data_IF_881029483611
#
_entry.id   IF_881029483611
#
_cell.length_a   1.000
_cell.length_b   1.000
_cell.length_c   1.000
_cell.angle_alpha   90.00
_cell.angle_beta   90.00
_cell.angle_gamma   90.00
#
_symmetry.space_group_name_H-M   'P 1'
#
loop_
_entity.id
_entity.type
_entity.pdbx_description
1 polymer ?
#
# COMPACT_ATOMS: atom_id res chain seq x y z
N UNK A 1 -22.50 -7.17 0.64
CA UNK A 1 -23.59 -6.84 -1.06
C UNK A 1 -24.06 -7.91 -1.40
N UNK A 2 -26.09 -7.77 -0.99
CA UNK A 2 -26.37 -9.12 -1.18
C UNK A 2 -26.88 -9.50 -2.37
N UNK A 3 -26.91 -8.17 -3.26
CA UNK A 3 -27.74 -7.48 -3.99
C UNK A 3 -28.89 -6.27 -4.55
N UNK A 4 -29.08 -6.05 -5.40
CA UNK A 4 -30.50 -5.36 -5.48
C UNK A 4 -30.67 -4.17 -4.02
N UNK A 5 -29.51 -3.84 -4.03
CA UNK A 5 -29.34 -2.49 -2.81
C UNK A 5 -29.19 -2.82 -1.58
N UNK A 6 -29.60 -4.20 -1.17
CA UNK A 6 -29.27 -4.93 -0.03
C UNK A 6 -27.91 -5.31 0.61
N UNK A 7 -27.82 -4.87 1.98
CA UNK A 7 -26.46 -5.18 2.53
C UNK A 7 -27.17 -5.94 4.06
N UNK A 8 -25.91 -6.26 4.45
CA UNK A 8 -25.73 -7.43 5.54
C UNK A 8 -24.45 -6.94 6.50
N UNK A 9 -24.81 -6.46 7.90
CA UNK A 9 -23.32 -6.74 8.91
C UNK A 9 -22.62 -8.04 8.98
N UNK A 10 -21.51 -7.57 8.42
CA UNK A 10 -20.79 -9.04 8.86
C UNK A 10 -19.68 -8.45 9.64
N UNK A 11 -19.47 -7.62 10.37
CA UNK A 11 -18.09 -7.00 10.85
C UNK A 11 -17.59 -7.83 12.31
N UNK A 12 -19.03 -8.25 13.30
CA UNK A 12 -18.49 -9.27 14.10
C UNK A 12 -17.83 -11.01 13.88
N UNK A 13 -18.38 -10.67 12.04
CA UNK A 13 -18.39 -12.68 11.30
C UNK A 13 -17.16 -12.47 11.04
N UNK A 14 -16.30 -11.07 10.52
CA UNK A 14 -14.96 -10.78 9.81
C UNK A 14 -14.13 -10.71 11.08
N UNK A 15 -14.08 -10.58 11.92
CA UNK A 15 -13.04 -10.77 13.19
C UNK A 15 -12.90 -9.26 13.29
N UNK A 16 -13.38 -8.18 13.03
CA UNK A 16 -13.53 -6.72 13.02
C UNK A 16 -14.43 -5.39 14.19
N UNK A 17 -15.07 -6.56 14.53
CA UNK A 17 -15.93 -6.44 16.06
C UNK A 17 -15.24 -6.00 17.24
N UNK A 18 -13.84 -6.31 17.03
CA UNK A 18 -12.67 -5.36 18.07
C UNK A 18 -12.36 -4.13 18.25
N UNK A 19 -12.77 -3.66 16.76
CA UNK A 19 -12.63 -2.20 16.77
C UNK A 19 -13.24 -1.34 17.19
N UNK A 20 -13.39 -1.03 18.56
CA UNK A 20 -14.33 0.01 19.08
C UNK A 20 -13.16 0.86 19.89
N UNK A 21 -12.28 0.22 19.89
CA UNK A 21 -10.88 1.00 20.91
C UNK A 21 -10.27 1.61 20.84
N UNK A 22 -10.27 2.25 19.92
CA UNK A 22 -9.45 3.55 19.28
C UNK A 22 -10.31 4.73 18.27
N UNK A 23 -10.16 5.91 18.39
CA UNK A 23 -10.29 6.93 17.42
C UNK A 23 -9.84 6.36 15.98
N UNK A 24 -10.04 6.22 15.32
CA UNK A 24 -9.38 5.69 13.84
C UNK A 24 -9.70 7.34 12.62
N UNK A 25 -8.49 7.49 12.16
CA UNK A 25 -8.66 8.71 11.19
C UNK A 25 -8.53 8.33 9.51
N UNK A 26 -6.97 8.32 8.97
CA UNK A 26 -6.78 7.26 7.63
C UNK A 26 -6.95 5.55 7.96
N UNK A 27 -7.38 5.09 6.72
CA UNK A 27 -7.38 4.14 6.32
C UNK A 27 -6.79 3.22 5.21
N UNK A 28 -6.80 2.15 4.84
CA UNK A 28 -6.58 1.80 3.17
C UNK A 28 -6.44 -0.17 3.26
N UNK A 29 -7.22 -0.40 2.22
CA UNK A 29 -7.08 -1.69 2.21
C UNK A 29 -6.46 -1.99 0.68
N UNK A 30 -5.21 -2.74 0.98
CA UNK A 30 -3.90 -2.83 0.27
C UNK A 30 -3.21 -4.73 0.91
N UNK A 31 -2.84 -4.70 -0.91
CA UNK A 31 -1.91 -5.91 -0.23
C UNK A 31 -0.64 -6.49 0.19
N UNK A 32 -0.48 -6.49 1.69
CA UNK A 32 0.50 -6.30 2.40
C UNK A 32 1.70 -7.11 1.71
N UNK A 33 1.06 -8.31 1.49
CA UNK A 33 1.85 -9.96 1.52
C UNK A 33 1.94 -10.23 0.08
N UNK A 34 1.08 -9.90 -0.94
CA UNK A 34 1.40 -10.16 -2.27
C UNK A 34 0.41 -11.31 -2.56
N UNK A 35 -0.61 -11.65 -1.63
CA UNK A 35 -0.93 -13.24 -1.82
C UNK A 35 -2.45 -13.10 -2.09
N UNK A 36 -2.76 -11.56 -3.06
CA UNK A 36 -4.19 -11.17 -3.47
C UNK A 36 -5.51 -11.33 -2.64
N UNK A 37 -5.12 -11.08 -1.45
CA UNK A 37 -6.23 -10.69 -0.68
C UNK A 37 -5.44 -9.47 0.37
N UNK A 38 -6.38 -8.34 -0.11
CA UNK A 38 -6.40 -6.97 0.45
C UNK A 38 -6.28 -7.08 1.75
N UNK A 39 -4.96 -6.49 2.95
CA UNK A 39 -5.18 -6.53 4.11
C UNK A 39 -5.78 -5.15 4.33
N UNK A 40 -6.17 -4.79 5.81
CA UNK A 40 -6.53 -3.62 6.49
C UNK A 40 -6.23 -2.79 6.94
N UNK A 41 -5.69 -1.92 7.37
CA UNK A 41 -4.49 -1.29 7.82
C UNK A 41 -5.58 0.17 7.88
N UNK A 42 -4.90 0.42 9.74
CA UNK A 42 -6.10 1.48 10.08
C UNK A 42 -4.70 2.65 11.01
N UNK A 43 -4.75 3.92 10.82
CA UNK A 43 -3.89 4.87 11.82
C UNK A 43 -4.95 5.65 13.07
N UNK A 44 -4.46 5.87 13.74
CA UNK A 44 -4.90 5.89 15.24
C UNK A 44 -4.63 6.99 15.43
N UNK A 45 -5.85 7.65 16.60
CA UNK A 45 -5.06 8.57 17.42
C UNK A 45 -6.02 9.59 17.96
N UNK A 46 -6.00 10.03 19.28
CA UNK A 46 -7.21 10.71 20.01
C UNK A 46 -7.23 12.01 19.57
N UNK A 47 -8.37 13.18 19.82
CA UNK A 47 -8.93 14.02 19.90
C UNK A 47 -7.97 14.97 20.91
N UNK A 48 -8.06 14.72 21.94
CA UNK A 48 -7.96 15.61 23.03
C UNK A 48 -7.06 14.95 24.01
N UNK A 49 -6.19 15.73 24.50
CA UNK A 49 -5.02 15.33 25.10
C UNK A 49 -5.54 15.41 26.75
N UNK A 50 -6.02 16.34 26.58
CA UNK A 50 -6.91 16.38 27.78
C UNK A 50 -7.58 15.24 28.70
N UNK A 51 -8.41 14.44 27.73
CA UNK A 51 -8.88 13.48 27.79
C UNK A 51 -7.93 12.06 28.99
N UNK A 52 -6.79 12.31 28.52
CA UNK A 52 -6.06 11.12 29.13
C UNK A 52 -5.55 11.47 30.57
N UNK A 53 -5.51 13.25 31.05
CA UNK A 53 -5.37 13.25 32.27
C UNK A 53 -6.71 12.72 33.06
N UNK A 54 -7.96 12.52 32.49
CA UNK A 54 -9.09 12.23 33.51
C UNK A 54 -9.59 10.57 33.53
N UNK A 55 -9.14 10.22 31.75
CA UNK A 55 -9.30 9.11 31.53
C UNK A 55 -8.70 8.05 30.85
N UNK A 56 -7.73 7.47 31.46
CA UNK A 56 -6.61 6.63 30.81
C UNK A 56 -7.03 5.44 30.07
N UNK A 57 -8.45 5.31 30.48
CA UNK A 57 -8.94 4.19 28.79
C UNK A 57 -8.77 5.28 27.83
N UNK A 58 -8.78 6.16 27.18
CA UNK A 58 -8.67 7.29 25.91
C UNK A 58 -7.16 8.16 25.97
N UNK A 59 -5.86 7.06 25.79
CA UNK A 59 -4.97 7.85 25.91
C UNK A 59 -4.60 8.99 24.74
N UNK A 60 -3.81 9.79 24.63
CA UNK A 60 -3.73 10.62 23.61
C UNK A 60 -3.26 10.14 21.93
N UNK A 61 -2.03 9.20 22.48
CA UNK A 61 -1.43 8.20 21.22
C UNK A 61 -1.97 6.82 21.35
N UNK A 62 -1.93 6.19 20.74
CA UNK A 62 -2.36 4.81 20.20
C UNK A 62 -1.96 3.89 19.22
N UNK A 63 -1.46 2.73 19.26
CA UNK A 63 -1.16 2.06 18.48
C UNK A 63 -1.71 2.32 17.02
N UNK A 64 -0.62 1.80 15.76
CA UNK A 64 -2.10 1.69 14.67
C UNK A 64 -2.07 0.35 14.24
N UNK A 65 -3.65 0.21 13.63
CA UNK A 65 -3.93 -0.99 13.17
C UNK A 65 -3.36 -2.21 12.00
N UNK A 66 -3.45 -3.76 12.13
CA UNK A 66 -2.96 -4.07 10.78
C UNK A 66 -4.12 -4.98 11.24
N UNK A 67 -5.36 -5.40 10.24
CA UNK A 67 -5.65 -6.58 10.07
C UNK A 67 -5.33 -7.50 9.01
N UNK A 68 -5.24 -8.45 8.69
CA UNK A 68 -4.72 -9.97 7.89
C UNK A 68 -6.13 -10.24 7.34
N UNK A 69 -5.89 -10.33 6.03
CA UNK A 69 -6.59 -10.77 5.43
C UNK A 69 -6.97 -12.30 5.02
N UNK A 70 -7.77 -13.10 6.17
CA UNK A 70 -7.96 -14.85 5.82
C UNK A 70 -8.20 -15.46 4.79
N UNK A 71 -9.36 -14.18 3.51
CA UNK A 71 -9.75 -14.85 2.74
C UNK A 71 -11.30 -14.96 3.43
N UNK A 72 -12.15 -15.30 2.47
CA UNK A 72 -13.68 -15.74 2.99
C UNK A 72 -14.16 -14.50 4.00
N UNK A 73 -14.29 -13.39 3.42
CA UNK A 73 -14.51 -12.47 4.36
C UNK A 73 -14.17 -12.50 6.09
N UNK A 74 -12.90 -13.08 6.47
CA UNK A 74 -12.41 -12.96 7.89
C UNK A 74 -11.32 -12.33 7.75
N UNK A 75 -10.86 -11.82 8.58
CA UNK A 75 -9.68 -10.93 9.11
C UNK A 75 -9.33 -11.45 10.45
N UNK A 76 -7.90 -11.26 11.27
CA UNK A 76 -7.47 -11.56 11.97
C UNK A 76 -6.48 -10.28 12.37
N UNK A 77 -6.34 -9.70 13.51
CA UNK A 77 -5.03 -8.63 13.97
C UNK A 77 -4.48 -9.09 14.20
N UNK A 78 -3.55 -8.21 13.65
CA UNK A 78 -2.01 -8.20 13.75
C UNK A 78 -1.49 -7.22 15.27
N UNK A 79 -1.21 -8.03 16.49
CA UNK A 79 -0.72 -7.09 17.26
C UNK A 79 1.03 -7.06 16.90
N UNK A 80 1.57 -7.46 18.41
CA UNK A 80 2.87 -7.36 18.63
C UNK A 80 3.78 -7.71 16.92
N UNK A 81 3.50 -8.97 16.77
CA UNK A 81 3.34 -9.78 15.36
C UNK A 81 3.65 -8.95 14.32
N UNK A 82 3.09 -7.86 14.04
CA UNK A 82 2.51 -6.84 12.90
C UNK A 82 4.42 -5.95 13.22
N UNK A 83 5.07 -6.24 14.57
CA UNK A 83 6.35 -5.35 14.86
C UNK A 83 5.85 -4.30 15.94
N UNK A 84 7.21 -3.26 16.07
CA UNK A 84 7.27 -2.24 16.68
C UNK A 84 6.34 -1.05 16.26
N UNK A 85 6.58 -0.94 14.56
CA UNK A 85 6.46 0.48 14.03
C UNK A 85 4.53 0.01 13.55
N UNK A 86 3.90 -1.01 14.18
CA UNK A 86 2.41 -1.52 14.47
C UNK A 86 1.95 -0.62 15.34
N UNK A 87 2.98 -1.46 16.82
CA UNK A 87 2.66 -1.14 17.74
C UNK A 87 2.74 -0.01 18.94
N UNK A 88 3.76 0.63 18.16
CA UNK A 88 4.66 2.22 18.91
C UNK A 88 3.28 2.78 18.84
N UNK A 89 2.87 3.83 19.92
CA UNK A 89 1.70 4.73 20.33
C UNK A 89 2.03 6.11 19.57
N UNK A 90 1.73 6.42 18.64
CA UNK A 90 1.08 7.38 18.20
C UNK A 90 0.25 8.44 17.97
N UNK A 91 0.59 9.49 17.69
CA UNK A 91 -0.98 10.58 17.14
C UNK A 91 -1.25 10.55 15.53
N UNK A 92 -1.67 9.56 15.01
CA UNK A 92 -1.15 9.40 13.36
C UNK A 92 -2.83 10.07 12.71
N UNK A 93 -2.29 10.46 11.72
CA UNK A 93 -4.00 10.96 10.82
C UNK A 93 -4.01 10.78 9.23
N UNK A 94 -2.77 11.13 8.81
CA UNK A 94 -3.02 10.51 7.12
C UNK A 94 -2.35 9.23 7.00
N UNK A 95 -2.48 8.39 6.65
CA UNK A 95 -1.67 7.41 5.38
C UNK A 95 -1.83 7.40 4.22
N UNK A 96 -0.56 7.27 3.29
CA UNK A 96 -0.59 6.49 2.33
C UNK A 96 0.18 5.31 1.84
N UNK A 97 0.04 4.45 0.63
CA UNK A 97 0.48 3.50 0.41
C UNK A 97 1.15 3.57 -0.99
N UNK A 98 2.12 3.18 -1.30
CA UNK A 98 2.97 2.63 -2.29
C UNK A 98 4.17 2.07 -1.81
N UNK A 99 4.51 1.90 -3.59
CA UNK A 99 6.06 0.71 -4.06
C UNK A 99 7.26 1.66 -3.70
N UNK A 100 7.62 2.10 -2.53
CA UNK A 100 8.87 3.34 -2.52
C UNK A 100 10.24 3.05 -2.70
N UNK A 101 10.64 1.98 -3.28
CA UNK A 101 11.93 1.65 -3.31
C UNK A 101 12.10 0.79 -4.43
N UNK A 102 10.62 0.53 -5.07
CA UNK A 102 10.62 -0.28 -6.05
C UNK A 102 10.92 -1.65 -6.03
N UNK A 103 11.13 -2.67 -5.09
CA UNK A 103 10.99 -3.57 -4.48
C UNK A 103 9.80 -4.83 -4.76
N UNK A 104 8.94 -4.29 -4.84
CA UNK A 104 7.95 -4.71 -5.50
C UNK A 104 6.98 -5.14 -4.47
N UNK A 105 7.00 -4.87 -3.14
CA UNK A 105 5.90 -4.17 -2.30
C UNK A 105 5.21 -3.10 -1.84
N UNK A 106 4.21 -3.12 -0.74
CA UNK A 106 3.90 -2.33 -0.67
C UNK A 106 4.23 -1.63 1.21
N UNK A 107 4.87 -0.44 0.57
CA UNK A 107 4.91 0.25 1.66
C UNK A 107 4.00 1.64 2.39
N UNK A 108 4.17 1.84 3.73
CA UNK A 108 3.24 2.96 4.08
C UNK A 108 3.77 4.16 4.93
N UNK A 109 3.43 5.64 3.90
CA UNK A 109 4.01 6.39 4.46
C UNK A 109 2.65 7.09 5.36
N UNK A 110 3.24 7.71 6.79
CA UNK A 110 2.03 8.25 7.79
C UNK A 110 2.34 9.40 8.00
N UNK A 111 1.28 10.26 8.22
CA UNK A 111 1.44 11.43 8.80
C UNK A 111 1.38 11.40 10.71
N UNK A 112 2.27 12.07 11.60
CA UNK A 112 1.89 12.00 12.26
C UNK A 112 1.58 13.63 12.97
N UNK A 113 0.92 13.60 14.38
CA UNK A 113 0.47 15.21 14.32
C UNK A 113 1.33 15.49 15.63
N UNK A 114 2.62 16.63 15.21
CA UNK A 114 3.42 17.29 15.88
C UNK A 114 4.90 16.42 15.88
N UNK A 115 4.95 15.06 15.28
CA UNK A 115 5.70 14.44 15.21
C UNK A 115 6.71 14.01 13.55
N UNK A 116 7.54 13.77 13.21
CA UNK A 116 8.24 13.33 12.11
C UNK A 116 7.24 12.30 11.32
N UNK A 117 6.50 12.57 10.18
CA UNK A 117 6.50 11.76 9.38
C UNK A 117 7.10 9.87 9.58
N UNK A 118 6.49 9.08 9.56
CA UNK A 118 6.59 7.56 9.87
C UNK A 118 6.67 6.94 8.57
N UNK A 119 7.63 6.41 7.46
CA UNK A 119 7.86 5.78 6.70
C UNK A 119 8.30 4.22 7.11
N UNK A 120 7.16 3.76 6.73
CA UNK A 120 6.81 1.85 7.65
C UNK A 120 7.46 1.44 5.61
N UNK A 121 8.87 0.86 5.78
CA UNK A 121 9.30 -0.05 4.74
C UNK A 121 9.17 -1.52 5.04
N UNK A 122 8.48 -2.10 4.09
CA UNK A 122 8.21 -3.65 4.15
C UNK A 122 9.15 -4.08 3.50
N UNK A 123 9.53 -5.55 3.82
CA UNK A 123 10.02 -6.04 3.25
C UNK A 123 9.05 -7.68 3.54
N UNK A 124 8.80 -7.88 2.40
CA UNK A 124 8.29 -9.14 2.06
C UNK A 124 9.09 -10.23 1.51
N UNK A 125 8.49 -11.61 2.50
CA UNK A 125 9.81 -12.65 2.08
C UNK A 125 9.06 -14.26 1.79
N UNK A 126 7.44 -14.03 1.43
CA UNK A 126 6.60 -14.68 0.75
C UNK A 126 7.15 -15.68 -0.02
N UNK A 127 7.57 -15.14 -1.19
CA UNK A 127 8.19 -15.63 -2.29
C UNK A 127 6.66 -15.57 -3.56
N UNK A 128 5.87 -14.50 -2.93
CA UNK A 128 4.53 -14.33 -3.48
C UNK A 128 5.12 -13.29 -4.69
N UNK A 129 4.46 -13.39 -6.03
CA UNK A 129 4.47 -12.47 -7.34
C UNK A 129 3.58 -11.17 -7.10
N UNK A 130 4.11 -9.89 -7.55
CA UNK A 130 3.39 -9.00 -7.99
C UNK A 130 2.72 -8.37 -9.38
N UNK A 131 2.88 -7.48 -9.47
CA UNK A 131 2.51 -7.07 -10.54
C UNK A 131 2.07 -5.18 -10.57
N UNK A 132 2.64 -4.21 -11.16
CA UNK A 132 2.40 -2.59 -10.97
C UNK A 132 1.90 -2.09 -11.87
N UNK A 133 0.86 -1.57 -12.00
CA UNK A 133 0.40 -0.93 -13.72
C UNK A 133 0.28 0.33 -13.16
N UNK A 134 1.25 1.38 -13.85
CA UNK A 134 0.81 2.81 -14.43
C UNK A 134 0.14 2.82 -15.44
N UNK A 135 -0.57 3.64 -15.70
CA UNK A 135 -1.56 4.14 -17.05
C UNK A 135 -1.21 5.36 -17.20
N UNK A 136 -1.06 6.04 -18.66
CA UNK A 136 -0.82 6.94 -18.88
C UNK A 136 -2.25 7.38 -20.46
N UNK A 137 -2.84 8.30 -20.11
CA UNK A 137 -4.12 8.56 -20.15
C UNK A 137 -3.60 10.03 -21.64
N UNK A 138 -4.31 9.46 -23.26
CA UNK A 138 -4.32 10.08 -24.45
C UNK A 138 -5.05 10.94 -24.46
N UNK A 139 -6.65 10.68 -24.45
CA UNK A 139 -7.70 10.80 -24.74
C UNK A 139 -8.49 11.28 -23.91
N UNK A 140 -8.58 10.46 -22.73
CA UNK A 140 -8.65 11.30 -21.15
C UNK A 140 -7.34 11.61 -20.32
N UNK A 141 -7.65 12.10 -19.37
CA UNK A 141 -6.83 12.80 -18.24
C UNK A 141 -5.76 12.25 -18.55
N UNK A 142 -4.79 12.65 -18.15
CA UNK A 142 -3.22 12.84 -18.39
C UNK A 142 -3.14 11.70 -17.45
N UNK A 143 -3.83 12.00 -16.02
CA UNK A 143 -3.46 11.01 -15.02
C UNK A 143 -4.02 9.81 -14.97
N UNK A 144 -5.17 9.33 -16.08
CA UNK A 144 -5.70 8.29 -16.21
C UNK A 144 -6.62 8.00 -14.81
N UNK A 145 -6.92 9.12 -13.95
CA UNK A 145 -7.84 9.20 -12.84
C UNK A 145 -9.74 9.01 -13.34
N UNK A 146 -9.69 8.11 -12.81
CA UNK A 146 -11.58 6.99 -13.01
C UNK A 146 -11.10 5.87 -13.46
N UNK A 147 -9.65 5.62 -13.96
CA UNK A 147 -9.90 4.57 -14.95
C UNK A 147 -9.61 2.94 -14.26
N UNK A 148 -10.35 2.51 -14.85
CA UNK A 148 -10.52 0.65 -13.57
C UNK A 148 -9.83 0.10 -14.26
N UNK A 149 -8.67 -1.28 -13.64
CA UNK A 149 -8.00 -1.80 -13.96
C UNK A 149 -8.55 -3.01 -12.96
N UNK A 150 -8.61 -4.34 -14.01
CA UNK A 150 -8.94 -5.75 -13.38
C UNK A 150 -8.23 -6.77 -14.05
N UNK A 151 -7.52 -7.33 -13.22
CA UNK A 151 -6.19 -7.71 -13.08
C UNK A 151 -7.15 -9.57 -13.05
N UNK A 152 -6.67 -10.66 -13.56
CA UNK A 152 -6.75 -11.77 -13.73
C UNK A 152 -5.83 -13.00 -13.45
N UNK A 153 -5.92 -13.48 -12.74
CA UNK A 153 -4.90 -15.02 -12.18
C UNK A 153 -5.92 -16.02 -11.93
N UNK A 154 -5.95 -16.56 -13.01
CA UNK A 154 -6.83 -18.18 -12.93
C UNK A 154 -8.58 -17.91 -12.51
N UNK A 155 -8.85 -18.09 -11.83
CA UNK A 155 -10.58 -17.98 -11.42
C UNK A 155 -10.36 -16.58 -10.54
N UNK A 156 -9.20 -15.74 -10.07
CA UNK A 156 -8.92 -14.70 -8.93
C UNK A 156 -9.08 -13.45 -10.20
N UNK A 157 -9.96 -12.77 -9.95
CA UNK A 157 -10.04 -11.55 -10.30
C UNK A 157 -9.63 -10.23 -9.07
N UNK A 158 -9.08 -9.36 -9.15
CA UNK A 158 -8.56 -8.48 -8.39
C UNK A 158 -9.62 -6.79 -9.53
N UNK A 159 -10.01 -6.04 -8.47
CA UNK A 159 -10.33 -4.96 -9.41
C UNK A 159 -9.53 -3.39 -8.80
N UNK A 160 -9.15 -2.81 -8.95
CA UNK A 160 -8.19 -1.47 -8.64
C UNK A 160 -9.25 -0.62 -9.77
N UNK A 161 -9.31 0.90 -8.69
CA UNK A 161 -9.95 2.00 -9.62
C UNK A 161 -9.20 3.24 -9.60
N UNK A 162 -8.02 3.68 -10.60
CA UNK A 162 -6.71 4.49 -10.07
C UNK A 162 -8.01 5.76 -9.56
N UNK A 163 -7.72 6.71 -8.31
CA UNK A 163 -8.13 7.68 -7.87
C UNK A 163 -7.24 8.80 -7.31
N UNK A 164 -7.27 9.79 -6.94
CA UNK A 164 -5.97 10.83 -6.60
C UNK A 164 -6.81 11.25 -5.06
N UNK A 165 -6.88 10.44 -4.22
CA UNK A 165 -7.57 10.32 -2.95
C UNK A 165 -7.54 9.58 -2.32
N UNK A 166 -7.10 9.38 -1.49
CA UNK A 166 -6.86 7.87 -0.54
C UNK A 166 -6.96 8.44 0.97
N UNK A 167 -7.44 7.63 2.09
CA UNK A 167 -7.04 8.01 3.43
C UNK A 167 -7.68 9.31 3.91
N UNK A 168 -7.30 9.93 5.00
CA UNK A 168 -7.23 11.15 5.58
C UNK A 168 -6.14 12.12 5.15
N UNK A 169 -7.10 13.19 4.33
CA UNK A 169 -5.80 14.17 3.61
C UNK A 169 -4.50 13.59 3.00
N UNK A 170 -4.41 12.25 2.36
CA UNK A 170 -3.46 11.89 2.01
C UNK A 170 -3.97 11.25 0.17
N UNK A 171 -2.77 10.83 -0.44
CA UNK A 171 -3.28 10.72 -1.54
C UNK A 171 -1.85 8.78 -2.01
N UNK A 172 -1.98 8.26 -2.45
CA UNK A 172 -1.49 6.88 -2.89
C UNK A 172 -0.81 7.19 -4.25
N UNK A 173 0.32 6.47 -4.21
CA UNK A 173 0.81 5.90 -5.38
C UNK A 173 0.04 5.71 -6.76
N UNK A 174 0.27 6.87 -7.87
CA UNK A 174 -0.51 6.01 -9.31
C UNK A 174 -0.68 5.08 -9.86
N UNK A 175 0.41 3.74 -9.62
CA UNK A 175 0.80 3.03 -9.87
C UNK A 175 -0.33 1.88 -9.24
N UNK A 176 -1.00 1.46 -9.54
CA UNK A 176 -2.04 0.30 -9.01
C UNK A 176 -0.50 -0.80 -8.79
N UNK A 177 -1.10 -1.35 -7.81
CA UNK A 177 -0.31 -2.70 -7.42
C UNK A 177 -0.93 -4.03 -6.80
N UNK A 178 -0.81 -5.26 -7.09
CA UNK A 178 -1.84 -6.05 -7.45
C UNK A 178 -0.47 -7.45 -6.90
N UNK A 179 -1.18 -8.02 -5.87
CA UNK A 179 -0.12 -9.39 -5.30
C UNK A 179 -1.08 -10.21 -6.59
N UNK A 180 -0.22 -11.19 -6.54
CA UNK A 180 -0.59 -12.26 -7.50
C UNK A 180 -0.37 -14.00 -6.86
N UNK A 181 -0.12 -13.55 -5.71
CA UNK A 181 0.20 -15.15 -4.81
C UNK A 181 1.12 -15.77 -5.72
N UNK A 182 0.92 -16.49 -6.25
CA UNK A 182 2.14 -18.04 -6.52
C UNK A 182 2.25 -18.32 -8.46
N UNK A 183 1.11 -17.18 -8.94
CA UNK A 183 1.00 -17.20 -9.97
C UNK A 183 2.35 -15.81 -11.01
N UNK A 184 3.06 -16.60 -11.90
CA UNK A 184 3.79 -15.65 -12.78
C UNK A 184 3.49 -14.82 -14.02
N UNK A 185 2.13 -14.55 -14.33
CA UNK A 185 1.46 -14.23 -15.42
C UNK A 185 -0.14 -13.46 -14.67
N UNK A 186 -0.41 -12.61 -15.53
CA UNK A 186 -1.87 -12.33 -15.03
C UNK A 186 -2.38 -11.97 -16.84
N UNK A 187 -3.71 -11.40 -16.95
CA UNK A 187 -4.55 -10.90 -17.60
C UNK A 187 -4.56 -9.50 -17.42
N UNK A 188 -4.64 -8.26 -17.72
CA UNK A 188 -4.46 -7.27 -17.39
C UNK A 188 -6.01 -6.51 -18.63
N UNK A 189 -6.94 -6.10 -18.11
CA UNK A 189 -7.97 -5.20 -18.26
C UNK A 189 -8.06 -3.89 -18.11
N UNK A 190 -8.16 -2.46 -18.66
CA UNK A 190 -8.38 -1.48 -18.37
C UNK A 190 -9.18 -0.81 -19.35
N UNK A 191 -10.24 -0.69 -18.53
CA UNK A 191 -11.36 0.72 -18.73
C UNK A 191 -11.17 1.63 -18.15
N UNK A 192 -10.75 2.45 -19.85
CA UNK A 192 -10.58 4.25 -19.68
C UNK A 192 -11.51 4.96 -19.00
N UNK A 193 -11.58 6.36 -18.93
CA UNK A 193 -12.39 6.76 -18.37
C UNK A 193 -13.48 7.48 -19.55
N UNK A 194 -12.85 7.23 -20.68
CA UNK A 194 -14.14 7.72 -21.53
C UNK A 194 -14.72 5.92 -22.41
N UNK A 195 -14.22 4.92 -21.35
CA UNK A 195 -15.41 4.06 -21.60
C UNK A 195 -15.04 2.84 -22.19
N UNK A 196 -13.76 3.01 -23.08
CA UNK A 196 -13.07 1.94 -24.16
C UNK A 196 -12.07 1.07 -23.08
N UNK A 197 -12.06 -0.11 -23.75
CA UNK A 197 -11.77 -1.11 -22.76
C UNK A 197 -10.00 -1.54 -23.64
N UNK A 198 -9.29 -1.66 -22.74
CA UNK A 198 -7.93 -2.43 -23.55
C UNK A 198 -7.33 -3.62 -22.40
N UNK A 199 -7.02 -5.03 -22.97
CA UNK A 199 -6.85 -5.71 -22.64
C UNK A 199 -5.08 -6.05 -23.02
N UNK A 200 -4.85 -6.79 -22.11
CA UNK A 200 -3.38 -7.44 -22.54
C UNK A 200 -3.40 -8.58 -21.52
N UNK A 201 -3.31 -9.94 -22.32
CA UNK A 201 -3.42 -11.12 -22.05
C UNK A 201 -2.59 -11.93 -21.48
N UNK A 202 -1.60 -12.03 -21.62
CA UNK A 202 -0.02 -12.87 -20.83
C UNK A 202 0.99 -11.52 -20.83
N UNK A 203 0.67 -11.00 -19.11
CA UNK A 203 2.17 -9.87 -18.63
C UNK A 203 2.75 -10.51 -17.92
N UNK A 204 3.84 -10.86 -17.77
CA UNK A 204 4.58 -11.50 -16.97
C UNK A 204 4.36 -10.86 -15.30
N UNK A 205 4.83 -11.54 -14.14
CA UNK A 205 4.47 -10.86 -12.82
C UNK A 205 5.75 -10.33 -12.52
N UNK A 206 6.34 -9.90 -11.58
CA UNK A 206 7.31 -8.76 -11.01
C UNK A 206 7.46 -7.41 -11.68
N UNK A 207 7.35 -6.82 -11.73
CA UNK A 207 6.91 -5.86 -12.73
C UNK A 207 5.84 -4.60 -12.93
N UNK A 208 6.75 -3.56 -12.87
CA UNK A 208 5.65 -2.48 -13.17
C UNK A 208 5.63 -2.05 -15.02
N UNK A 209 4.40 -2.49 -14.95
CA UNK A 209 3.56 -2.03 -16.85
C UNK A 209 3.25 -0.83 -16.82
N UNK A 210 3.48 -0.20 -17.58
CA UNK A 210 2.83 1.23 -18.75
C UNK A 210 1.90 0.99 -19.64
N UNK A 211 1.21 1.38 -19.35
CA UNK A 211 -0.14 1.11 -20.60
C UNK A 211 -0.78 2.26 -20.75
N UNK A 212 -0.26 3.14 -21.96
CA UNK A 212 -0.91 4.25 -22.70
C UNK A 212 -2.27 3.88 -23.31
N UNK A 213 -3.26 4.93 -23.26
CA UNK A 213 -4.48 4.73 -23.75
C UNK A 213 -4.49 4.91 -24.85
N UNK A 214 -4.85 3.88 -25.86
CA UNK A 214 -5.62 4.07 -27.16
C UNK A 214 -3.93 3.46 -28.11
N UNK A 215 -3.47 2.54 -27.65
CA UNK A 215 -2.54 2.37 -28.28
C UNK A 215 -2.06 0.73 -27.63
N UNK A 216 -3.13 -0.03 -29.20
CA UNK A 216 -2.75 -1.04 -29.17
C UNK A 216 -1.36 -1.88 -29.10
N UNK A 217 -1.28 -2.57 -27.61
CA UNK A 217 -0.37 -3.17 -26.85
C UNK A 217 0.41 -4.43 -28.13
N UNK A 218 1.27 -4.04 -28.76
CA UNK A 218 2.77 -4.73 -29.02
C UNK A 218 3.20 -4.90 -28.07
N UNK A 219 4.41 -6.12 -27.63
CA UNK A 219 5.16 -6.08 -26.58
C UNK A 219 6.27 -5.43 -27.46
N UNK A 220 6.76 -4.16 -26.40
CA UNK A 220 7.93 -3.68 -26.77
C UNK A 220 9.04 -4.80 -26.44
N UNK A 221 9.51 -5.18 -27.86
CA UNK A 221 10.83 -5.93 -27.91
C UNK A 221 11.69 -4.54 -27.26
N UNK A 222 12.34 -5.28 -26.18
CA UNK A 222 13.43 -4.40 -25.22
C UNK A 222 14.52 -3.98 -26.63
N UNK A 223 14.51 -2.74 -26.49
CA UNK A 223 15.14 -2.30 -27.11
C UNK A 223 16.78 -1.66 -26.28
N UNK A 224 18.17 -2.55 -26.70
CA UNK A 224 18.82 -3.02 -25.85
C UNK A 224 18.79 -2.99 -24.60
N UNK A 225 19.64 -3.88 -24.04
CA UNK A 225 20.16 -4.72 -23.05
C UNK A 225 21.15 -3.78 -22.83
N UNK A 226 21.24 -2.71 -21.57
CA UNK A 226 22.23 -2.88 -20.83
C UNK A 226 22.37 -4.02 -20.06
N UNK A 227 23.52 -4.48 -19.92
CA UNK A 227 23.77 -5.89 -18.67
C UNK A 227 23.47 -5.43 -17.91
N UNK A 228 22.70 -6.29 -16.75
CA UNK A 228 22.88 -6.18 -15.51
C UNK A 228 23.63 -5.96 -14.65
N UNK A 229 23.72 -4.34 -14.31
CA UNK A 229 24.88 -4.42 -12.96
C UNK A 229 25.27 -5.24 -12.05
N UNK A 230 26.31 -5.93 -11.98
CA UNK A 230 26.60 -6.93 -11.17
C UNK A 230 26.49 -6.21 -10.07
N UNK A 231 26.33 -7.11 -8.96
CA UNK A 231 25.92 -6.49 -7.66
C UNK A 231 26.96 -6.09 -7.01
N UNK A 232 27.45 -5.11 -7.24
CA UNK A 232 28.31 -4.60 -6.27
C UNK A 232 27.98 -4.39 -4.96
N UNK A 233 28.87 -5.37 -4.45
CA UNK A 233 28.96 -5.98 -3.21
C UNK A 233 28.98 -4.18 -2.66
N UNK A 234 28.45 -3.20 -1.89
CA UNK A 234 28.61 -2.64 -0.72
C UNK A 234 29.50 -2.89 0.42
N UNK A 235 30.71 -2.43 0.49
CA UNK A 235 31.56 -3.06 0.98
C UNK A 235 31.51 -2.01 2.42
N UNK A 236 31.35 -2.56 4.00
CA UNK A 236 31.54 -1.67 4.84
C UNK A 236 30.49 -1.29 5.53
N UNK A 237 30.63 -1.55 6.83
CA UNK A 237 28.90 -1.98 7.86
C UNK A 237 28.13 -1.07 8.51
N UNK A 238 26.94 -0.47 8.64
CA UNK A 238 26.58 -0.34 9.71
C UNK A 238 25.23 -1.13 10.03
N UNK A 239 25.34 -2.01 10.86
CA UNK A 239 25.23 -2.57 11.69
C UNK A 239 23.58 -2.23 12.60
N UNK A 240 22.60 -2.49 12.35
CA UNK A 240 21.30 -2.82 12.87
C UNK A 240 20.70 -4.21 13.03
N UNK A 241 20.88 -4.90 13.92
CA UNK A 241 20.40 -6.42 13.94
C UNK A 241 19.42 -6.03 14.84
N UNK A 242 18.35 -6.41 14.72
CA UNK A 242 16.97 -6.86 15.33
C UNK A 242 16.51 -8.32 15.24
N UNK A 243 17.30 -9.43 15.47
CA UNK A 243 16.61 -10.80 15.71
C UNK A 243 15.48 -10.82 16.62
N UNK A 244 15.08 -11.24 16.53
CA UNK A 244 14.08 -12.46 17.75
C UNK A 244 13.77 -13.34 16.55
N UNK A 245 14.07 -14.81 17.00
CA UNK A 245 14.04 -16.39 16.50
C UNK A 245 13.55 -16.86 17.00
N UNK A 246 11.86 -17.21 16.98
CA UNK A 246 11.63 -18.76 16.50
C UNK A 246 10.28 -18.96 16.49
N UNK A 247 9.46 -19.90 15.38
CA UNK A 247 8.70 -20.65 15.33
C UNK A 247 7.11 -19.97 14.81
N UNK A 248 7.21 -19.76 13.46
CA UNK A 248 6.57 -20.12 12.30
C UNK A 248 4.73 -19.55 12.48
N UNK A 249 4.82 -18.59 11.92
CA UNK A 249 3.85 -17.61 11.47
C UNK A 249 3.96 -16.42 10.65
N UNK A 250 4.20 -15.93 9.16
CA UNK A 250 3.64 -15.39 8.35
C UNK A 250 5.17 -13.93 8.38
N UNK A 251 5.55 -14.34 7.38
CA UNK A 251 6.82 -13.28 6.94
C UNK A 251 6.44 -11.94 6.44
N UNK A 252 6.22 -11.29 7.20
CA UNK A 252 6.34 -9.41 6.36
C UNK A 252 6.65 -8.52 7.64
N UNK A 253 8.07 -7.84 8.10
CA UNK A 253 8.06 -7.38 8.53
C UNK A 253 8.49 -5.91 8.52
N UNK A 254 7.79 -4.87 8.97
CA UNK A 254 7.98 -2.95 8.97
C UNK A 254 8.97 -3.07 9.69
N UNK A 255 10.01 -2.23 8.83
CA UNK A 255 10.50 -1.16 9.29
C UNK A 255 10.70 0.29 9.65
N UNK A 256 10.50 0.64 10.49
CA UNK A 256 10.85 2.09 10.58
C UNK A 256 11.82 2.92 10.00
N UNK A 257 11.65 3.85 8.86
CA UNK A 257 13.28 4.85 8.81
C UNK A 257 12.91 6.38 9.44
N UNK A 258 13.71 6.76 10.23
CA UNK A 258 13.40 7.78 10.37
C UNK A 258 14.64 8.96 10.25
N UNK A 259 14.42 9.92 9.18
CA UNK A 259 15.22 10.91 9.38
C UNK A 259 15.48 11.69 10.19
N UNK A 260 16.80 11.74 10.57
CA UNK A 260 17.97 12.74 11.87
C UNK A 260 18.03 13.73 10.89
N UNK A 261 16.86 14.96 11.31
CA UNK A 261 17.66 16.63 11.60
C UNK A 261 16.63 17.35 11.53
N UNK A 262 16.62 18.21 12.83
CA UNK A 262 16.31 19.68 13.09
C UNK A 262 16.21 20.63 12.36
N UNK A 263 14.57 21.21 12.39
CA UNK A 263 14.96 22.96 12.93
C UNK A 263 14.07 23.40 11.92
N UNK A 264 12.68 23.54 12.90
CA UNK A 264 11.80 24.77 11.81
C UNK A 264 10.76 24.94 11.03
N UNK A 265 9.28 25.08 11.04
CA UNK A 265 8.39 26.05 10.74
C UNK A 265 8.34 25.83 9.16
N UNK A 266 7.55 25.69 8.35
CA UNK A 266 6.58 26.13 8.17
C UNK A 266 5.79 25.24 6.95
N UNK A 267 3.86 25.53 7.15
CA UNK A 267 3.02 25.02 6.25
C UNK A 267 3.37 24.44 5.20
N UNK A 268 3.71 23.53 4.53
CA UNK A 268 3.87 22.59 3.55
C UNK A 268 2.12 22.18 2.86
N UNK A 269 1.64 22.37 2.13
CA UNK A 269 0.62 21.84 1.01
C UNK A 269 1.63 21.38 -0.21
N UNK A 270 1.79 19.94 0.41
CA UNK A 270 2.81 19.22 -0.92
C UNK A 270 1.93 18.85 -1.92
N UNK A 271 2.02 19.68 -2.81
CA UNK A 271 2.06 19.35 -4.07
C UNK A 271 3.44 18.86 -4.78
N UNK A 272 4.41 17.97 -4.65
CA UNK A 272 4.78 17.74 -5.56
C UNK A 272 5.46 17.65 -7.11
N UNK A 273 5.25 18.82 -7.65
CA UNK A 273 5.48 18.76 -9.17
C UNK A 273 6.81 18.79 -9.16
N UNK A 274 7.03 17.17 -10.28
CA UNK A 274 8.66 16.93 -10.56
C UNK A 274 8.67 17.28 -11.94
N UNK A 275 9.35 18.47 -11.87
CA UNK A 275 9.89 19.53 -13.31
C UNK A 275 11.19 19.05 -13.30
N UNK A 276 11.31 17.51 -14.19
CA UNK A 276 13.11 17.70 -14.55
C UNK A 276 13.63 18.31 -15.86
N UNK A 277 13.96 19.80 -14.73
CA UNK A 277 15.00 20.48 -15.81
C UNK A 277 16.06 19.15 -16.28
N UNK A 278 15.77 18.92 -17.72
CA UNK A 278 17.48 18.68 -18.40
C UNK A 278 18.25 19.79 -18.66
N UNK A 279 19.01 19.86 -17.95
CA UNK A 279 20.57 20.17 -18.22
C UNK A 279 21.19 21.88 -18.75
#
# INVERSE_FOLDING_TARGET
NLGKATFEDATRRAGLGVENRFVSWGAGIVDLDNNGLPDLFIVTGNVYAELEKHFAKYPLRSQRLLFRNLGKGRFEELLEEAGPAIADPHVSRGCAFGDFDNDGDLDILIVNLNEPPSLLRNDVTSGNHWLKVKLVGTKSNRSAIGARVVVKVGEVTQTQELSSQSSFLSCNDFRLHFGLGSAIKAEIQVRWPNGIWQTLAEVPADRLVTIKEGIESSPMRDGNRTEPLSPQRCATPFRIHIRISHCGTVESSFCLVTSDRENSSLAASCWLDFCVLRR
#
